data_IF_748118841750
#
_entry.id   IF_748118841750
#
_cell.length_a   1.000
_cell.length_b   1.000
_cell.length_c   1.000
_cell.angle_alpha   90.00
_cell.angle_beta   90.00
_cell.angle_gamma   90.00
#
_symmetry.space_group_name_H-M   'P 1'
#
loop_
_entity.id
_entity.type
_entity.pdbx_description
1 polymer ?
#
# COMPACT_ATOMS: atom_id res chain seq x y z
N UNK A 1 0.96 -20.45 -10.89
CA UNK A 1 -0.11 -21.01 -9.77
C UNK A 1 1.00 -20.03 -8.47
N UNK A 2 -0.05 -19.24 -8.39
CA UNK A 2 0.84 -18.36 -7.46
C UNK A 2 0.66 -19.37 -6.01
N UNK A 3 2.23 -19.19 -5.87
CA UNK A 3 2.31 -19.72 -4.22
C UNK A 3 1.59 -19.38 -3.01
N UNK A 4 0.48 -20.46 -3.16
CA UNK A 4 -0.28 -20.62 -1.45
C UNK A 4 0.09 -19.43 -0.53
N UNK A 5 1.28 -19.76 -0.15
CA UNK A 5 2.03 -18.70 0.92
C UNK A 5 2.43 -17.60 0.53
N UNK A 6 2.89 -17.01 -0.76
CA UNK A 6 2.98 -15.55 -1.26
C UNK A 6 1.28 -15.15 -1.02
N UNK A 7 0.20 -15.92 -1.39
CA UNK A 7 -0.96 -15.63 -1.92
C UNK A 7 -1.54 -14.52 0.06
N UNK A 8 -1.74 -16.03 1.04
CA UNK A 8 -1.79 -15.35 1.94
C UNK A 8 -0.97 -14.47 2.42
N UNK A 9 0.41 -13.85 2.47
CA UNK A 9 0.83 -12.78 2.69
C UNK A 9 0.98 -11.34 1.90
N UNK A 10 0.66 -11.97 0.80
CA UNK A 10 0.00 -10.67 0.16
C UNK A 10 -1.67 -9.82 0.91
N UNK A 11 -2.37 -10.92 0.99
CA UNK A 11 -3.69 -10.65 1.53
C UNK A 11 -3.49 -10.11 3.06
N UNK A 12 -3.13 -11.11 3.61
CA UNK A 12 -2.65 -10.15 4.87
C UNK A 12 -2.01 -8.66 5.17
N UNK A 13 -1.01 -8.61 3.72
CA UNK A 13 -0.08 -7.30 4.30
C UNK A 13 -1.54 -6.23 3.17
N UNK A 14 -2.50 -6.70 2.41
CA UNK A 14 -3.38 -5.97 2.21
C UNK A 14 -4.47 -5.62 2.55
N UNK A 15 -4.66 -6.47 3.76
CA UNK A 15 -5.77 -6.20 5.00
C UNK A 15 -4.94 -4.89 5.80
N UNK A 16 -4.08 -5.11 5.84
CA UNK A 16 -3.42 -4.41 6.63
C UNK A 16 -3.24 -2.95 6.43
N UNK A 17 -2.85 -2.79 4.99
CA UNK A 17 -2.94 -1.24 4.68
C UNK A 17 -4.45 -0.57 4.19
N UNK A 18 -5.29 -1.73 4.10
CA UNK A 18 -6.49 -1.40 4.13
C UNK A 18 -6.90 -0.73 5.34
N UNK A 19 -7.16 -1.41 6.58
CA UNK A 19 -6.78 -0.78 7.97
C UNK A 19 -6.56 0.59 8.16
N UNK A 20 -5.18 0.61 7.68
CA UNK A 20 -4.26 2.25 7.73
C UNK A 20 -4.57 3.22 7.17
N UNK A 21 -5.30 2.57 6.06
CA UNK A 21 -5.48 3.72 4.79
C UNK A 21 -6.94 4.12 5.44
N UNK A 22 -7.97 3.43 6.13
CA UNK A 22 -9.48 3.86 7.07
C UNK A 22 -8.94 4.89 8.02
N UNK A 23 -7.87 4.64 8.60
CA UNK A 23 -7.56 5.33 9.61
C UNK A 23 -7.22 6.63 9.74
N UNK A 24 -6.27 6.48 8.29
CA UNK A 24 -5.89 7.86 8.04
C UNK A 24 -7.08 9.06 7.10
N UNK A 25 -8.15 8.27 6.88
CA UNK A 25 -9.38 8.93 6.26
C UNK A 25 -10.37 9.13 7.78
N UNK A 26 -9.94 8.51 9.02
CA UNK A 26 -11.17 8.83 9.96
C UNK A 26 -10.87 10.16 10.74
N UNK A 27 -11.65 10.80 10.52
CA UNK A 27 -11.41 13.00 11.19
C UNK A 27 -11.86 12.46 12.61
N UNK A 28 -12.73 11.15 12.77
CA UNK A 28 -12.82 10.86 14.38
C UNK A 28 -12.30 10.62 15.19
N UNK A 29 -10.69 10.48 14.96
CA UNK A 29 -9.73 9.81 15.72
C UNK A 29 -9.65 11.00 16.78
N UNK A 30 -9.82 10.17 17.90
CA UNK A 30 -9.32 11.16 19.28
C UNK A 30 -7.97 11.84 18.90
N UNK A 31 -7.57 11.99 18.46
CA UNK A 31 -5.92 12.56 18.50
C UNK A 31 -6.06 14.36 18.37
N UNK A 32 -5.66 14.58 19.72
CA UNK A 32 -5.59 16.25 19.48
C UNK A 32 -4.58 16.95 18.57
N UNK A 33 -5.39 17.85 18.11
CA UNK A 33 -5.29 18.77 17.17
C UNK A 33 -3.88 19.45 16.34
N UNK A 34 -3.18 19.49 17.42
CA UNK A 34 -1.60 20.05 17.90
C UNK A 34 -0.93 18.45 17.04
N UNK A 35 -1.03 17.32 17.63
CA UNK A 35 -0.48 15.96 16.76
C UNK A 35 -1.03 15.05 15.34
N UNK A 36 -2.24 15.95 15.11
CA UNK A 36 -2.97 15.69 14.05
C UNK A 36 -2.41 15.39 12.55
N UNK A 37 -1.14 16.52 12.42
CA UNK A 37 -0.61 16.63 11.31
C UNK A 37 0.51 15.67 11.46
N UNK A 38 1.39 15.37 12.53
CA UNK A 38 2.30 14.33 12.77
C UNK A 38 1.87 13.06 12.53
N UNK A 39 0.54 12.85 13.42
CA UNK A 39 0.08 11.34 13.41
C UNK A 39 -0.61 11.04 11.98
N UNK A 40 -1.30 12.08 10.96
CA UNK A 40 -1.43 11.78 9.76
C UNK A 40 0.15 11.50 8.85
N UNK A 41 0.85 12.15 9.07
CA UNK A 41 2.50 11.93 8.66
C UNK A 41 3.06 10.70 8.96
N UNK A 42 3.10 10.32 9.76
CA UNK A 42 3.34 8.33 10.14
C UNK A 42 2.70 7.78 9.60
N UNK A 43 1.07 7.85 9.74
CA UNK A 43 0.62 6.86 8.75
C UNK A 43 0.47 6.89 7.62
N UNK A 44 0.80 7.92 7.19
CA UNK A 44 1.51 7.81 5.23
C UNK A 44 2.43 6.84 5.46
N UNK A 45 3.65 7.21 6.27
CA UNK A 45 5.01 6.18 6.03
C UNK A 45 5.04 5.55 6.63
N UNK A 46 3.99 4.67 7.54
CA UNK A 46 3.63 3.20 7.54
C UNK A 46 3.10 2.75 6.21
N UNK A 47 1.99 3.96 5.48
CA UNK A 47 1.95 2.68 4.93
C UNK A 47 2.38 3.03 3.35
N UNK A 48 3.35 3.83 3.34
CA UNK A 48 4.65 3.30 2.19
C UNK A 48 5.12 2.64 2.58
N UNK A 49 6.01 2.25 3.65
CA UNK A 49 6.55 0.81 4.46
C UNK A 49 6.03 -0.55 3.95
N UNK A 50 4.78 -0.50 4.30
CA UNK A 50 3.75 -1.51 4.38
C UNK A 50 3.88 -2.17 2.61
N UNK A 51 3.65 -0.76 1.84
CA UNK A 51 3.68 -1.32 0.16
C UNK A 51 4.95 -1.86 0.14
N UNK A 52 6.08 -1.15 -0.04
CA UNK A 52 7.55 -1.50 0.00
C UNK A 52 7.85 -2.97 0.09
N UNK A 53 7.55 -3.16 1.48
CA UNK A 53 7.74 -4.49 1.90
C UNK A 53 7.19 -5.47 1.40
N UNK A 54 5.98 -5.35 0.56
CA UNK A 54 4.84 -6.29 -0.36
C UNK A 54 5.39 -6.14 -1.67
N UNK A 55 6.09 -5.34 -1.68
CA UNK A 55 6.87 -5.82 -3.05
C UNK A 55 8.08 -6.37 -2.89
N UNK A 56 9.00 -6.50 -2.36
CA UNK A 56 10.21 -7.30 -1.71
C UNK A 56 9.87 -8.80 -1.43
N UNK A 57 8.39 -8.63 -1.34
CA UNK A 57 8.12 -10.02 -0.97
C UNK A 57 8.01 -10.91 -2.60
N UNK A 58 6.93 -9.71 -3.50
CA UNK A 58 6.85 -10.40 -4.80
C UNK A 58 7.91 -10.45 -5.69
N UNK A 59 9.09 -10.03 -5.23
CA UNK A 59 10.24 -10.09 -5.74
C UNK A 59 11.10 -11.53 -5.03
N UNK A 60 10.80 -11.66 -4.31
CA UNK A 60 11.62 -12.98 -3.62
C UNK A 60 10.65 -13.77 -3.67
N UNK A 61 9.60 -14.09 -3.83
CA UNK A 61 8.68 -15.16 -4.01
C UNK A 61 8.13 -15.53 -5.07
N UNK A 62 8.40 -15.10 -6.39
CA UNK A 62 8.13 -15.14 -7.66
C UNK A 62 9.02 -15.85 -8.67
N UNK A 63 8.55 -17.35 -8.50
CA UNK A 63 9.83 -18.51 -8.74
C UNK A 63 8.86 -18.93 -10.27
N UNK A 64 7.38 -18.30 -10.59
CA UNK A 64 7.03 -18.65 -12.23
C UNK A 64 6.86 -17.48 -12.95
N UNK A 65 6.93 -17.63 -14.25
CA UNK A 65 7.91 -16.14 -15.22
C UNK A 65 6.73 -15.29 -15.22
N UNK A 66 5.47 -15.79 -15.65
CA UNK A 66 3.82 -15.48 -16.30
C UNK A 66 3.23 -14.72 -15.41
N UNK A 67 3.41 -15.52 -13.77
CA UNK A 67 2.14 -14.65 -12.65
C UNK A 67 3.79 -13.65 -12.40
N UNK A 68 4.91 -13.32 -12.31
CA UNK A 68 5.90 -12.42 -12.27
C UNK A 68 5.70 -11.47 -12.47
N UNK A 69 5.68 -11.59 -13.95
CA UNK A 69 5.30 -10.70 -14.74
C UNK A 69 4.22 -9.74 -15.28
N UNK A 70 3.35 -10.31 -14.42
CA UNK A 70 1.62 -9.86 -14.24
C UNK A 70 1.69 -8.45 -12.81
N UNK A 71 2.25 -9.85 -11.58
CA UNK A 71 2.01 -8.83 -10.59
C UNK A 71 3.63 -7.49 -10.74
N UNK A 72 5.05 -7.57 -11.58
CA UNK A 72 5.74 -6.56 -11.78
C UNK A 72 4.85 -5.45 -12.46
N UNK A 73 4.01 -5.81 -13.16
CA UNK A 73 3.07 -4.68 -13.79
C UNK A 73 2.73 -4.00 -13.14
N UNK A 74 1.81 -4.88 -12.16
CA UNK A 74 1.05 -3.78 -11.01
C UNK A 74 2.22 -3.13 -10.28
N UNK A 75 2.89 -3.51 -9.87
CA UNK A 75 4.34 -2.96 -8.60
C UNK A 75 4.76 -2.01 -9.22
N UNK A 76 4.85 -1.92 -10.68
CA UNK A 76 5.08 -0.36 -11.58
C UNK A 76 4.27 0.44 -11.07
N UNK A 77 2.78 -0.09 -11.61
CA UNK A 77 1.66 0.91 -11.68
C UNK A 77 1.73 1.47 -10.49
N UNK A 78 1.74 0.85 -9.06
CA UNK A 78 2.26 1.13 -7.93
C UNK A 78 3.07 2.36 -7.66
N UNK A 79 4.25 2.07 -8.08
CA UNK A 79 5.12 2.72 -8.16
C UNK A 79 5.03 4.32 -8.79
N UNK A 80 4.41 3.96 -10.10
CA UNK A 80 4.12 4.96 -10.79
C UNK A 80 2.97 6.05 -9.81
N UNK A 81 1.75 5.42 -9.75
CA UNK A 81 0.36 5.93 -8.69
C UNK A 81 1.28 6.87 -7.46
N UNK A 82 2.91 6.25 -7.20
CA UNK A 82 2.98 7.25 -5.62
C UNK A 82 4.17 7.96 -6.32
N UNK A 83 4.48 8.28 -7.33
CA UNK A 83 5.62 9.33 -8.09
C UNK A 83 4.91 10.51 -7.49
N UNK A 84 6.24 11.29 -7.03
CA UNK A 84 5.73 12.99 -6.59
C UNK A 84 4.47 12.50 -5.20
N UNK A 85 4.66 11.69 -4.62
CA UNK A 85 3.86 12.24 -3.43
C UNK A 85 4.79 12.74 -2.19
N UNK A 86 5.93 13.22 -2.25
CA UNK A 86 6.83 13.97 -1.85
C UNK A 86 6.67 15.53 -1.75
N UNK A 87 4.57 15.64 -2.50
CA UNK A 87 4.28 17.13 -2.52
C UNK A 87 4.00 17.08 -1.02
N UNK A 88 3.51 18.14 -0.37
CA UNK A 88 3.07 18.66 0.91
C UNK A 88 2.05 18.43 1.15
N UNK A 89 1.26 17.98 -0.01
CA UNK A 89 -0.10 17.98 0.57
C UNK A 89 -0.89 16.08 0.41
N UNK A 90 -0.91 16.68 1.91
CA UNK A 90 -1.62 15.26 2.81
C UNK A 90 -2.95 14.64 1.92
N UNK A 91 -3.73 15.22 1.43
CA UNK A 91 -5.13 14.72 0.76
C UNK A 91 -4.51 14.09 -0.62
N UNK A 92 -3.53 14.71 -1.33
CA UNK A 92 -3.31 14.36 -2.72
C UNK A 92 -2.23 13.01 -2.15
N UNK A 93 -1.86 12.77 -1.25
CA UNK A 93 -1.05 11.04 -1.03
C UNK A 93 -2.24 10.37 -0.55
N UNK A 94 -2.93 10.45 0.19
CA UNK A 94 -4.44 9.73 0.47
C UNK A 94 -4.76 9.35 -0.86
N UNK A 95 -5.22 10.59 -1.43
CA UNK A 95 -6.10 9.83 -2.63
C UNK A 95 -5.08 8.82 -3.69
N UNK A 96 -3.63 9.17 -3.80
CA UNK A 96 -3.05 8.00 -4.74
C UNK A 96 -2.75 6.82 -3.64
N UNK A 97 -2.69 7.14 -2.56
CA UNK A 97 -2.53 5.57 -1.74
C UNK A 97 -4.24 4.65 -1.64
N UNK A 98 -4.76 5.41 -1.71
CA UNK A 98 -6.70 4.66 -2.67
C UNK A 98 -6.41 3.79 -3.99
N UNK A 99 -5.95 4.49 -4.56
CA UNK A 99 -5.22 4.19 -6.05
C UNK A 99 -4.53 3.02 -6.16
N UNK A 100 -3.80 3.19 -5.09
CA UNK A 100 -2.80 1.67 -4.54
C UNK A 100 -3.91 0.51 -4.52
N UNK A 101 -4.32 1.04 -3.46
CA UNK A 101 -5.14 0.00 -2.67
C UNK A 101 -6.31 -0.53 -3.82
N UNK A 102 -6.60 0.14 -4.38
CA UNK A 102 -7.62 -0.71 -5.75
C UNK A 102 -6.46 -1.16 -6.22
N UNK A 103 -5.63 -1.34 -6.70
CA UNK A 103 -4.02 -2.10 -7.75
C UNK A 103 -4.01 -3.16 -6.88
N UNK A 104 -4.03 -3.00 -5.64
CA UNK A 104 -3.24 -3.98 -4.73
C UNK A 104 -4.49 -5.22 -4.26
N UNK A 105 -6.05 -5.16 -4.73
CA UNK A 105 -7.18 -5.99 -4.39
C UNK A 105 -7.03 -6.59 -5.58
N UNK A 106 -6.23 -6.32 -7.06
CA UNK A 106 -6.23 -7.01 -8.02
C UNK A 106 -5.34 -8.40 -7.62
N UNK A 107 -4.04 -8.15 -7.14
CA UNK A 107 -3.37 -8.58 -6.73
C UNK A 107 -3.26 -9.81 -5.86
N UNK A 108 -4.33 -10.17 -5.31
CA UNK A 108 -4.80 -11.10 -4.19
C UNK A 108 -6.07 -11.75 -4.78
N UNK A 109 -6.04 -13.27 -4.79
CA UNK A 109 -7.00 -13.95 -5.31
C UNK A 109 -6.93 -14.98 -4.34
#
# INVERSE_FOLDING_TARGET
MINSKLNEKLKESGQLFNRYLTLVKNEDLAIPKSFQHDAEKAQIEFLMFSLDSAIRLIARHGTDSETKDQMFGKVKQIQQALENTKDQDTKLCVRKLEKVADIWSTLCY
#
